data_IF_436417514638
#
_entry.id   IF_436417514638
#
_cell.length_a   1.000
_cell.length_b   1.000
_cell.length_c   1.000
_cell.angle_alpha   90.00
_cell.angle_beta   90.00
_cell.angle_gamma   90.00
#
_symmetry.space_group_name_H-M   'P 1'
#
loop_
_entity.id
_entity.type
_entity.pdbx_description
1 polymer ?
#
# COMPACT_ATOMS: atom_id res chain seq x y z
N UNK A 1 21.07 -29.02 -27.20
CA UNK A 1 20.28 -28.07 -26.17
C UNK A 1 19.61 -28.76 -25.21
N UNK A 2 19.85 -28.46 -24.02
CA UNK A 2 19.53 -29.19 -22.39
C UNK A 2 18.21 -28.08 -22.43
N UNK A 3 16.88 -28.66 -22.65
CA UNK A 3 15.66 -28.17 -22.42
C UNK A 3 15.63 -28.19 -20.85
N UNK A 4 15.79 -26.83 -19.96
CA UNK A 4 15.86 -26.52 -19.08
C UNK A 4 14.43 -26.41 -18.33
N UNK A 5 13.81 -27.08 -17.78
CA UNK A 5 12.25 -26.74 -17.31
C UNK A 5 12.30 -25.77 -17.23
N UNK A 6 10.65 -24.99 -17.81
CA UNK A 6 10.05 -23.52 -17.08
C UNK A 6 9.99 -23.57 -16.10
N UNK A 7 10.60 -22.53 -15.58
CA UNK A 7 10.71 -21.90 -14.54
C UNK A 7 8.97 -21.96 -13.37
N UNK A 8 8.61 -22.39 -12.10
CA UNK A 8 7.59 -22.79 -11.64
C UNK A 8 7.17 -21.46 -12.07
N UNK A 9 5.48 -21.37 -12.19
CA UNK A 9 4.91 -19.96 -12.31
C UNK A 9 4.79 -19.93 -10.66
N UNK A 10 4.71 -17.90 -10.57
CA UNK A 10 4.81 -17.60 -9.33
C UNK A 10 3.39 -17.84 -8.90
N UNK A 11 3.14 -17.88 -7.25
CA UNK A 11 2.06 -18.38 -6.32
C UNK A 11 1.83 -16.92 -5.82
N UNK A 12 0.29 -16.33 -5.63
CA UNK A 12 -0.29 -15.50 -4.90
C UNK A 12 -0.93 -16.30 -3.89
N UNK A 13 -1.00 -15.76 -2.65
CA UNK A 13 -1.17 -16.34 -1.72
C UNK A 13 -2.47 -15.80 -1.23
N UNK A 14 -3.80 -15.75 -1.41
CA UNK A 14 -5.12 -14.81 -0.70
C UNK A 14 -5.53 -15.41 0.49
N UNK A 15 -5.36 -14.46 1.87
CA UNK A 15 -5.88 -15.02 3.18
C UNK A 15 -7.18 -14.30 3.11
N UNK A 16 -8.26 -14.85 3.45
CA UNK A 16 -9.47 -14.18 3.70
C UNK A 16 -10.10 -15.33 5.15
N UNK A 17 -11.22 -14.52 5.66
CA UNK A 17 -12.21 -15.47 6.52
C UNK A 17 -12.68 -16.75 5.64
N UNK A 18 -12.40 -17.76 6.71
CA UNK A 18 -12.83 -18.90 6.13
C UNK A 18 -14.31 -18.68 5.33
N UNK A 19 -14.90 -18.25 5.79
CA UNK A 19 -16.68 -18.12 5.31
C UNK A 19 -16.51 -17.45 3.98
N UNK A 20 -15.33 -16.91 3.67
CA UNK A 20 -15.41 -16.03 2.43
C UNK A 20 -14.36 -17.14 1.38
N UNK A 21 -13.80 -18.00 1.30
CA UNK A 21 -13.59 -18.44 0.34
C UNK A 21 -13.97 -18.90 -0.96
N UNK A 22 -15.40 -19.57 -0.72
CA UNK A 22 -15.72 -19.66 -1.80
C UNK A 22 -16.34 -18.73 -2.56
N UNK A 23 -16.39 -17.68 -2.44
CA UNK A 23 -16.47 -15.79 -2.49
C UNK A 23 -15.07 -15.55 -3.55
N UNK A 24 -13.92 -16.15 -3.36
CA UNK A 24 -12.83 -15.99 -3.92
C UNK A 24 -12.81 -17.17 -5.49
N UNK A 25 -13.43 -18.15 -5.14
CA UNK A 25 -12.96 -19.49 -6.30
C UNK A 25 -13.48 -18.26 -7.74
N UNK A 26 -14.31 -17.83 -8.11
CA UNK A 26 -14.02 -16.97 -9.43
C UNK A 26 -13.06 -16.48 -9.52
N UNK A 27 -12.40 -15.77 -8.91
CA UNK A 27 -11.15 -15.03 -8.81
C UNK A 27 -9.98 -15.89 -9.31
N UNK A 28 -9.75 -16.86 -8.28
CA UNK A 28 -8.77 -17.70 -8.43
C UNK A 28 -8.59 -19.01 -9.67
N UNK A 29 -9.70 -18.92 -10.05
CA UNK A 29 -10.16 -19.51 -11.50
C UNK A 29 -9.62 -18.98 -12.60
N UNK A 30 -10.05 -17.57 -12.31
CA UNK A 30 -9.32 -16.53 -13.27
C UNK A 30 -8.21 -16.24 -13.30
N UNK A 31 -7.11 -16.32 -11.90
CA UNK A 31 -6.04 -16.25 -12.13
C UNK A 31 -4.90 -17.69 -11.99
N UNK A 32 -6.01 -18.63 -12.08
CA UNK A 32 -5.08 -19.69 -12.66
C UNK A 32 -4.85 -19.97 -13.66
N UNK A 33 -5.19 -19.18 -14.69
CA UNK A 33 -4.35 -19.27 -16.17
C UNK A 33 -3.47 -18.74 -16.54
N UNK A 34 -2.72 -17.96 -15.11
CA UNK A 34 -1.24 -17.51 -15.04
C UNK A 34 -0.71 -17.38 -14.12
N UNK A 35 -1.11 -18.13 -13.12
CA UNK A 35 -0.51 -18.16 -11.57
C UNK A 35 -0.88 -19.12 -10.81
N UNK A 36 -0.15 -19.71 -9.67
CA UNK A 36 -0.11 -20.41 -9.06
C UNK A 36 -1.18 -19.61 -8.29
N UNK A 37 -2.58 -20.30 -7.69
CA UNK A 37 -3.41 -19.85 -6.85
C UNK A 37 -3.46 -20.28 -5.42
N UNK A 38 -2.96 -20.02 -4.32
CA UNK A 38 -3.64 -20.68 -2.91
C UNK A 38 -4.54 -19.64 -2.57
N UNK A 39 -6.12 -20.35 -1.83
CA UNK A 39 -6.88 -19.93 -1.15
C UNK A 39 -6.72 -20.01 0.27
N UNK A 40 -6.16 -19.59 1.55
CA UNK A 40 -5.97 -19.73 2.95
C UNK A 40 -6.82 -19.00 3.80
N UNK A 41 -7.65 -20.23 4.65
CA UNK A 41 -8.28 -19.47 5.54
C UNK A 41 -7.33 -18.78 6.71
N UNK A 42 -7.85 -17.15 6.72
CA UNK A 42 -7.36 -16.47 7.93
C UNK A 42 -6.99 -17.47 9.36
N UNK A 43 -8.23 -17.81 9.76
CA UNK A 43 -8.57 -18.69 11.32
C UNK A 43 -7.52 -19.69 11.37
N UNK A 44 -7.20 -20.64 10.22
CA UNK A 44 -6.45 -21.74 9.59
C UNK A 44 -4.63 -20.87 10.49
N UNK A 45 -4.27 -19.72 9.11
CA UNK A 45 -2.95 -19.28 9.24
C UNK A 45 -2.89 -19.11 10.79
N UNK A 46 -3.58 -18.50 11.44
CA UNK A 46 -3.54 -17.83 12.46
C UNK A 46 -3.47 -18.86 13.85
N UNK A 47 -4.57 -20.08 13.33
CA UNK A 47 -4.01 -21.18 14.49
C UNK A 47 -2.77 -22.36 14.62
N UNK A 48 -2.35 -22.19 13.04
CA UNK A 48 -1.41 -23.04 12.69
C UNK A 48 0.38 -22.55 12.97
N UNK A 49 0.55 -21.65 13.13
CA UNK A 49 2.07 -21.03 12.87
C UNK A 49 1.77 -20.02 14.56
N UNK A 50 3.22 -20.13 14.71
CA UNK A 50 3.95 -19.73 15.69
C UNK A 50 4.19 -18.54 15.65
N UNK A 51 3.94 -17.52 16.53
CA UNK A 51 3.92 -16.23 16.86
C UNK A 51 3.15 -15.60 17.79
N UNK A 52 3.69 -14.37 18.20
CA UNK A 52 3.20 -13.34 19.45
C UNK A 52 2.22 -13.23 19.13
N UNK A 53 1.57 -13.19 18.29
CA UNK A 53 0.12 -12.32 17.59
C UNK A 53 -0.23 -13.01 16.32
N UNK A 54 -1.56 -12.61 15.91
CA UNK A 54 -2.20 -12.78 14.35
C UNK A 54 -1.23 -12.15 13.46
N UNK A 55 -1.11 -10.64 13.32
CA UNK A 55 0.10 -10.33 12.26
C UNK A 55 1.71 -11.40 11.75
N UNK A 56 2.30 -11.46 12.92
CA UNK A 56 3.47 -12.27 13.22
C UNK A 56 2.85 -13.76 12.44
N UNK A 57 2.01 -14.39 13.02
CA UNK A 57 1.45 -15.25 12.34
C UNK A 57 1.12 -15.48 10.75
N UNK A 58 0.48 -14.18 10.11
CA UNK A 58 0.13 -14.21 8.96
C UNK A 58 1.67 -14.21 8.31
N UNK A 59 2.57 -13.13 8.83
CA UNK A 59 3.70 -13.10 8.33
C UNK A 59 4.70 -14.13 8.15
N UNK A 60 4.19 -15.01 8.92
CA UNK A 60 5.78 -16.30 8.95
C UNK A 60 4.76 -17.27 7.69
N UNK A 61 3.67 -17.55 7.47
CA UNK A 61 2.94 -18.27 6.78
C UNK A 61 3.66 -17.54 5.36
N UNK A 62 3.33 -16.33 5.00
CA UNK A 62 4.15 -15.65 3.89
C UNK A 62 5.21 -16.04 4.11
N UNK A 63 6.15 -15.91 4.47
CA UNK A 63 7.54 -16.14 5.01
C UNK A 63 7.68 -17.62 4.29
N UNK A 64 7.26 -18.82 4.56
CA UNK A 64 6.82 -20.07 4.28
C UNK A 64 6.97 -20.67 2.92
N UNK A 65 6.04 -19.19 2.67
CA UNK A 65 5.00 -19.60 1.10
C UNK A 65 6.14 -18.88 0.28
N UNK A 66 6.89 -17.84 0.61
CA UNK A 66 7.84 -17.24 -0.69
C UNK A 66 9.09 -18.21 -0.54
N UNK A 67 9.84 -18.42 0.32
CA UNK A 67 10.68 -19.14 0.51
C UNK A 67 10.46 -20.99 -0.21
N UNK A 68 9.34 -21.46 0.28
CA UNK A 68 9.52 -22.50 -0.03
C UNK A 68 8.71 -22.99 -0.94
N UNK A 69 7.74 -22.16 -1.52
CA UNK A 69 6.37 -22.24 -2.46
C UNK A 69 6.54 -21.39 -3.65
N UNK A 70 7.97 -20.10 -3.61
CA UNK A 70 7.94 -19.43 -4.30
C UNK A 70 6.95 -18.54 -4.52
N UNK A 71 6.16 -18.38 -3.39
CA UNK A 71 5.03 -17.27 -3.23
C UNK A 71 5.55 -15.77 -4.05
N UNK A 72 5.02 -15.00 -4.70
CA UNK A 72 5.72 -13.47 -5.28
C UNK A 72 4.76 -12.00 -4.84
N UNK A 73 2.97 -12.56 -4.42
CA UNK A 73 2.08 -11.88 -4.32
C UNK A 73 1.46 -12.12 -3.07
N UNK A 74 0.90 -11.20 -2.29
CA UNK A 74 -0.29 -11.44 -1.02
C UNK A 74 -1.38 -10.71 -1.22
N UNK A 75 -2.79 -11.44 -1.61
CA UNK A 75 -3.79 -10.82 -1.17
C UNK A 75 -4.54 -11.20 0.12
N UNK A 76 -4.64 -10.14 0.83
CA UNK A 76 -4.89 -9.66 1.96
C UNK A 76 -6.70 -9.55 1.88
N UNK A 77 -7.88 -10.29 2.32
CA UNK A 77 -9.33 -9.74 1.94
C UNK A 77 -10.02 -9.46 3.35
N UNK A 78 -10.04 -8.07 3.22
CA UNK A 78 -10.62 -8.09 4.93
C UNK A 78 -10.25 -6.36 5.14
N UNK A 79 -10.93 -5.57 5.17
CA UNK A 79 -10.51 -4.09 6.24
C UNK A 79 -10.00 -4.22 7.91
N UNK A 80 -9.64 -3.67 8.13
CA UNK A 80 -9.06 -3.59 9.73
C UNK A 80 -10.35 -4.38 10.78
N UNK A 81 -11.57 -4.35 10.57
CA UNK A 81 -12.66 -4.91 11.53
C UNK A 81 -12.54 -6.21 10.61
N UNK A 82 -11.52 -7.21 9.69
CA UNK A 82 -11.65 -8.21 9.40
C UNK A 82 -10.63 -8.79 9.48
N UNK A 83 -9.42 -8.49 8.91
CA UNK A 83 -8.47 -8.88 8.29
C UNK A 83 -7.17 -7.77 9.80
N UNK A 84 -6.39 -8.72 10.17
CA UNK A 84 -5.63 -8.37 11.26
C UNK A 84 -4.56 -6.99 10.57
N UNK A 85 -4.51 -5.84 11.24
CA UNK A 85 -3.79 -4.62 11.01
C UNK A 85 -2.28 -5.06 11.77
N UNK A 86 -1.00 -4.65 11.05
CA UNK A 86 0.25 -4.88 12.00
C UNK A 86 0.67 -3.31 11.85
N UNK A 87 0.62 -2.11 13.29
CA UNK A 87 0.34 -1.18 13.75
C UNK A 87 2.27 -0.91 13.82
N UNK A 88 2.87 0.00 13.11
CA UNK A 88 4.77 0.33 13.45
C UNK A 88 4.31 1.42 14.32
N UNK A 89 5.25 1.64 15.50
CA UNK A 89 4.84 2.44 16.39
C UNK A 89 6.52 3.53 16.18
N UNK A 90 6.07 4.80 16.30
CA UNK A 90 6.78 6.20 16.12
C UNK A 90 6.61 6.82 17.37
N UNK A 91 8.18 7.09 17.61
CA UNK A 91 8.11 7.97 18.81
C UNK A 91 7.48 9.18 17.93
N UNK A 92 6.99 10.22 18.97
CA UNK A 92 6.55 11.89 18.34
C UNK A 92 6.81 12.55 19.57
N UNK A 93 6.75 14.33 19.02
CA UNK A 93 6.80 15.09 20.48
C UNK A 93 5.06 15.04 20.63
N UNK A 94 4.52 14.40 21.72
CA UNK A 94 2.97 14.41 21.67
C UNK A 94 2.97 13.94 23.79
N UNK A 95 3.25 14.84 24.59
CA UNK A 95 3.33 14.24 25.74
C UNK A 95 2.01 13.61 26.19
N UNK A 96 0.50 14.20 25.99
CA UNK A 96 -0.19 13.63 26.00
C UNK A 96 -0.25 11.89 25.63
N UNK A 97 0.65 11.36 24.94
CA UNK A 97 0.99 9.79 25.00
C UNK A 97 1.95 9.08 24.80
N UNK A 98 2.93 10.08 26.02
CA UNK A 98 3.98 10.23 26.84
C UNK A 98 5.26 9.28 25.03
N UNK A 99 4.84 10.52 24.26
CA UNK A 99 6.00 10.65 23.05
C UNK A 99 5.63 9.62 21.73
N UNK A 100 4.54 8.83 21.97
CA UNK A 100 4.30 7.47 21.08
C UNK A 100 3.16 7.40 20.25
N UNK A 101 3.38 7.24 19.36
CA UNK A 101 2.21 6.99 18.17
C UNK A 101 2.47 5.63 16.70
N UNK A 102 0.74 5.11 16.67
CA UNK A 102 1.32 3.94 15.83
C UNK A 102 -0.11 4.33 14.72
N UNK A 103 0.95 3.75 13.46
CA UNK A 103 0.48 3.84 12.15
C UNK A 103 0.52 2.44 11.72
N UNK A 104 -0.86 2.31 10.54
CA UNK A 104 -1.15 1.29 9.80
C UNK A 104 -0.55 0.43 9.13
N UNK A 105 0.48 -0.45 8.70
CA UNK A 105 1.26 -0.79 7.58
C UNK A 105 1.10 -2.03 7.07
N UNK A 106 0.69 -2.12 5.96
CA UNK A 106 0.65 -3.63 5.04
C UNK A 106 1.82 -3.97 4.56
N UNK A 107 2.94 -2.97 4.85
CA UNK A 107 4.49 -3.51 4.21
C UNK A 107 5.10 -4.38 5.32
N UNK A 108 4.63 -4.40 6.86
CA UNK A 108 5.04 -5.37 7.28
C UNK A 108 4.51 -7.01 6.50
N UNK A 109 3.39 -7.08 5.81
CA UNK A 109 3.10 -8.43 5.48
C UNK A 109 3.98 -8.64 4.18
N UNK A 110 4.76 -7.66 3.21
CA UNK A 110 5.42 -7.86 2.19
C UNK A 110 6.74 -8.03 2.72
N UNK A 111 7.39 -7.37 3.39
CA UNK A 111 8.69 -7.40 4.02
C UNK A 111 8.87 -8.14 4.66
N UNK A 112 9.16 -10.00 4.38
CA UNK A 112 8.89 -11.32 5.23
C UNK A 112 10.53 -11.56 5.97
N UNK A 113 11.50 -11.32 5.00
CA UNK A 113 12.48 -11.68 4.83
C UNK A 113 14.03 -10.90 5.56
N UNK A 114 14.27 -10.78 6.37
CA UNK A 114 16.24 -10.19 6.45
C UNK A 114 16.87 -10.37 5.10
N UNK A 115 18.04 -9.93 4.85
CA UNK A 115 18.99 -9.97 3.59
C UNK A 115 19.45 -11.27 3.49
N UNK A 116 19.51 -12.39 4.91
CA UNK A 116 19.77 -12.87 4.52
C UNK A 116 18.91 -14.33 4.50
N UNK A 117 17.55 -14.15 4.14
CA UNK A 117 16.37 -15.09 3.67
C UNK A 117 15.94 -15.52 5.53
N UNK A 118 16.55 -15.15 6.26
CA UNK A 118 16.01 -15.64 7.94
C UNK A 118 14.29 -14.59 8.47
N UNK A 119 13.80 -15.01 8.69
CA UNK A 119 12.30 -14.53 8.92
C UNK A 119 12.40 -12.90 9.81
N UNK A 120 12.13 -11.54 9.29
CA UNK A 120 11.91 -10.47 9.77
C UNK A 120 10.47 -10.17 10.66
N UNK A 121 11.03 -10.12 11.97
CA UNK A 121 9.57 -10.14 12.98
C UNK A 121 9.16 -8.65 12.86
N UNK A 122 9.99 -7.57 12.53
CA UNK A 122 9.69 -6.40 13.25
C UNK A 122 9.57 -6.00 14.15
N UNK A 123 10.42 -6.80 15.33
CA UNK A 123 10.72 -6.14 16.52
C UNK A 123 12.09 -6.71 17.16
N UNK A 124 12.67 -5.80 17.76
CA UNK A 124 13.92 -6.40 17.90
C UNK A 124 14.02 -6.04 19.74
N UNK A 125 13.24 -5.93 20.00
CA UNK A 125 12.93 -5.74 21.89
C UNK A 125 11.46 -6.57 22.33
N UNK A 126 11.84 -7.39 23.23
CA UNK A 126 11.03 -8.15 24.10
C UNK A 126 10.65 -7.30 25.87
N UNK A 127 11.31 -6.29 25.55
CA UNK A 127 11.25 -6.17 26.88
C UNK A 127 10.27 -4.89 27.50
N UNK A 128 9.73 -5.05 28.90
CA UNK A 128 8.66 -3.87 29.06
C UNK A 128 7.14 -3.63 27.96
N UNK A 129 7.38 -2.12 27.64
CA UNK A 129 6.14 -1.86 26.83
C UNK A 129 6.64 -2.17 24.92
N UNK A 130 7.94 -2.25 25.03
CA UNK A 130 8.49 -2.34 23.45
C UNK A 130 8.42 -3.79 22.74
N UNK A 131 8.11 -4.60 23.95
CA UNK A 131 7.64 -5.95 23.77
C UNK A 131 6.35 -6.16 22.64
N UNK A 132 5.56 -5.44 22.68
CA UNK A 132 4.46 -4.84 21.94
C UNK A 132 4.03 -4.28 20.95
N UNK A 133 5.39 -3.17 20.30
CA UNK A 133 5.64 -2.17 19.43
C UNK A 133 6.71 -3.10 18.95
N UNK A 134 6.19 -2.11 16.92
CA UNK A 134 6.94 -3.26 16.09
C UNK A 134 7.52 -2.27 15.18
N UNK A 135 8.12 -2.85 14.42
CA UNK A 135 9.16 -1.41 13.16
C UNK A 135 9.25 -0.11 14.09
N UNK A 136 9.50 0.08 15.10
CA UNK A 136 9.82 1.27 16.30
C UNK A 136 10.78 1.92 15.09
N UNK A 137 10.14 3.23 15.02
CA UNK A 137 10.83 4.27 14.41
C UNK A 137 11.25 5.61 15.35
N UNK A 138 12.23 5.78 15.82
CA UNK A 138 12.66 6.88 16.58
C UNK A 138 13.83 7.81 16.05
N UNK A 139 14.03 8.97 16.72
CA UNK A 139 14.82 9.90 15.89
C UNK A 139 13.76 11.32 15.90
N UNK A 140 12.73 11.45 16.26
CA UNK A 140 11.75 12.66 16.86
C UNK A 140 11.99 13.34 17.81
N UNK A 141 11.68 12.20 19.16
CA UNK A 141 11.85 12.51 20.15
C UNK A 141 12.83 12.58 21.12
N UNK A 142 13.54 11.22 20.57
CA UNK A 142 14.79 10.32 21.21
C UNK A 142 15.34 10.10 20.45
N UNK A 143 16.94 11.06 20.66
CA UNK A 143 17.79 11.36 19.23
C UNK A 143 19.05 10.58 19.13
N UNK A 144 18.97 9.65 20.67
CA UNK A 144 19.98 8.36 20.92
C UNK A 144 19.47 7.39 19.71
N UNK A 145 20.66 6.48 19.29
CA UNK A 145 20.48 5.51 18.66
C UNK A 145 19.93 5.65 17.23
N UNK A 146 19.80 4.23 16.97
CA UNK A 146 19.80 4.19 15.45
C UNK A 146 17.74 5.02 15.25
N UNK A 147 17.38 5.59 13.84
CA UNK A 147 16.33 5.65 13.13
C UNK A 147 15.61 4.19 13.75
N UNK A 148 15.88 3.46 12.76
CA UNK A 148 15.69 2.35 12.88
C UNK A 148 15.58 1.55 14.12
N UNK A 149 14.81 1.33 15.21
CA UNK A 149 15.17 0.53 16.49
C UNK A 149 15.26 -0.65 16.17
N UNK A 150 14.29 -1.25 15.29
CA UNK A 150 14.13 -2.97 14.99
C UNK A 150 14.76 -3.62 14.15
N UNK A 151 15.62 -2.89 13.32
CA UNK A 151 16.18 -3.25 12.44
C UNK A 151 15.86 -3.87 11.39
N UNK A 152 14.50 -3.50 10.74
CA UNK A 152 13.53 -3.39 9.60
C UNK A 152 14.69 -3.47 7.87
N UNK A 153 14.06 -4.71 7.33
CA UNK A 153 15.07 -4.40 5.99
C UNK A 153 14.02 -3.90 5.40
N UNK A 154 13.45 -3.09 5.15
CA UNK A 154 11.93 -2.39 4.23
C UNK A 154 12.48 -2.82 2.77
N UNK A 155 13.09 -4.07 2.57
CA UNK A 155 13.03 -4.80 1.21
C UNK A 155 11.95 -5.63 0.68
N UNK A 156 10.78 -5.22 0.14
CA UNK A 156 9.74 -6.74 0.87
C UNK A 156 9.99 -7.41 -0.53
N UNK A 157 9.76 -9.01 -0.13
CA UNK A 157 9.78 -9.77 -1.16
C UNK A 157 8.94 -9.92 -1.72
N UNK A 158 7.27 -9.53 -1.57
CA UNK A 158 6.15 -9.96 -1.97
C UNK A 158 5.68 -8.64 -2.57
N UNK A 159 4.57 -8.89 -3.54
CA UNK A 159 3.55 -7.80 -3.49
C UNK A 159 2.54 -8.39 -3.39
N UNK A 160 2.43 -7.18 -2.14
CA UNK A 160 1.44 -7.61 -1.34
C UNK A 160 0.08 -6.46 -1.75
N UNK A 161 -1.20 -6.62 -1.84
CA UNK A 161 -2.20 -5.65 -1.77
C UNK A 161 -3.84 -6.48 -0.66
N UNK A 162 -4.42 -5.64 -0.46
CA UNK A 162 -5.56 -5.90 0.04
C UNK A 162 -7.08 -5.16 -0.65
N UNK A 163 -8.19 -5.84 -0.49
CA UNK A 163 -9.22 -5.72 -0.54
C UNK A 163 -9.75 -5.34 0.50
N UNK A 164 -9.67 -4.32 0.54
CA UNK A 164 -10.60 -3.34 2.12
C UNK A 164 -12.07 -3.73 2.56
N UNK A 165 -12.38 -4.90 2.65
CA UNK A 165 -13.94 -5.58 2.42
C UNK A 165 -14.49 -6.05 4.05
N UNK A 166 -15.52 -5.57 4.52
CA UNK A 166 -16.28 -5.57 5.99
C UNK A 166 -17.17 -6.52 5.39
N UNK A 167 -17.90 -6.99 4.45
CA UNK A 167 -19.20 -7.57 3.98
C UNK A 167 -18.27 -8.93 2.82
N UNK A 168 -19.57 -9.50 2.55
CA UNK A 168 -19.49 -10.45 1.65
C UNK A 168 -20.29 -10.12 0.20
N UNK A 169 -20.66 -8.74 0.81
CA UNK A 169 -21.17 -8.08 -0.95
C UNK A 169 -20.06 -7.19 -1.18
N UNK A 170 -19.27 -6.63 -0.55
CA UNK A 170 -18.24 -5.68 -0.94
C UNK A 170 -17.09 -6.92 -1.34
N UNK A 171 -17.11 -7.55 -1.21
CA UNK A 171 -16.41 -8.87 -1.37
C UNK A 171 -16.45 -9.08 -3.37
N UNK A 172 -17.78 -9.73 -3.02
CA UNK A 172 -18.57 -9.97 -4.53
C UNK A 172 -18.32 -9.00 -5.62
N UNK A 173 -18.68 -7.01 -5.00
CA UNK A 173 -18.54 -6.24 -6.51
C UNK A 173 -17.21 -6.10 -6.34
N UNK A 174 -16.29 -6.27 -5.50
CA UNK A 174 -14.87 -5.79 -5.89
C UNK A 174 -14.42 -7.08 -7.00
N UNK A 175 -14.49 -7.97 -6.83
CA UNK A 175 -14.53 -9.26 -7.16
C UNK A 175 -15.24 -9.15 -8.61
N UNK A 176 -15.90 -8.98 -8.53
CA UNK A 176 -16.82 -8.95 -10.05
C UNK A 176 -16.10 -7.79 -10.69
N UNK A 177 -16.21 -6.80 -10.09
CA UNK A 177 -15.14 -5.47 -10.95
C UNK A 177 -13.97 -5.98 -12.10
N UNK A 178 -12.89 -6.60 -10.93
CA UNK A 178 -12.00 -6.80 -11.17
C UNK A 178 -12.04 -7.89 -12.32
N UNK A 179 -12.71 -8.63 -12.26
CA UNK A 179 -12.62 -9.71 -13.27
C UNK A 179 -13.35 -9.00 -14.61
N UNK A 180 -14.45 -8.03 -14.55
CA UNK A 180 -14.78 -7.23 -15.72
C UNK A 180 -13.81 -6.44 -16.39
N UNK A 181 -12.90 -6.18 -15.79
CA UNK A 181 -11.34 -5.20 -16.04
C UNK A 181 -10.80 -5.75 -17.59
N UNK A 182 -10.41 -4.83 -18.36
CA UNK A 182 -9.72 -4.93 -19.30
C UNK A 182 -8.71 -3.91 -19.81
N UNK A 183 -7.36 -4.61 -19.84
CA UNK A 183 -6.24 -3.63 -20.03
C UNK A 183 -6.68 -2.90 -21.68
N UNK A 184 -6.39 -1.62 -21.71
CA UNK A 184 -7.04 -0.58 -22.65
C UNK A 184 -5.64 -1.15 -23.49
N UNK A 185 -5.51 -0.92 -25.02
CA UNK A 185 -4.52 -1.04 -26.00
C UNK A 185 -3.50 0.00 -25.98
N UNK A 186 -4.38 1.42 -25.62
CA UNK A 186 -3.62 2.47 -25.74
C UNK A 186 -3.88 2.90 -23.91
N UNK A 187 -2.87 2.48 -23.19
CA UNK A 187 -2.97 3.76 -21.42
C UNK A 187 -2.83 4.71 -21.99
N UNK A 188 -3.62 5.42 -21.08
CA UNK A 188 -3.78 6.64 -20.41
C UNK A 188 -3.27 6.72 -19.31
N UNK A 189 -2.32 7.85 -19.11
CA UNK A 189 -2.23 8.11 -18.06
C UNK A 189 -2.12 9.63 -17.48
N UNK A 190 -2.77 10.06 -16.12
CA UNK A 190 -3.31 11.03 -16.09
C UNK A 190 -2.18 11.53 -14.92
N UNK A 191 -1.80 12.84 -15.03
CA UNK A 191 -0.68 13.55 -14.21
C UNK A 191 -1.21 14.98 -13.42
N UNK A 192 -1.56 14.94 -11.89
CA UNK A 192 -2.20 15.97 -11.48
C UNK A 192 -1.35 16.25 -10.60
N UNK A 193 -0.72 17.74 -10.48
CA UNK A 193 -0.05 18.39 -9.26
C UNK A 193 -1.11 20.03 -9.15
N UNK A 194 -1.64 19.62 -7.56
CA UNK A 194 -2.28 21.43 -7.69
C UNK A 194 -1.60 22.27 -6.99
N UNK A 195 -2.40 23.39 -7.32
CA UNK A 195 -1.59 24.25 -6.20
C UNK A 195 -1.75 24.53 -4.50
N UNK A 196 -0.63 25.09 -3.66
CA UNK A 196 -1.09 25.26 -2.32
C UNK A 196 0.15 24.27 -1.62
N UNK A 197 0.84 23.30 -2.44
CA UNK A 197 1.68 22.27 -2.05
C UNK A 197 2.92 22.45 -2.59
N UNK A 198 4.09 21.76 -2.01
CA UNK A 198 5.50 21.97 -2.72
C UNK A 198 5.36 21.96 -4.02
N UNK A 199 6.09 22.76 -5.13
CA UNK A 199 6.13 22.44 -6.44
C UNK A 199 6.80 21.15 -6.85
N UNK A 200 6.55 20.30 -7.53
CA UNK A 200 6.65 19.35 -7.86
C UNK A 200 6.88 19.30 -9.47
N UNK A 201 6.25 20.41 -9.96
CA UNK A 201 6.08 20.77 -11.60
C UNK A 201 7.22 20.05 -12.27
N UNK A 202 8.25 20.21 -11.82
CA UNK A 202 9.81 19.93 -12.75
C UNK A 202 9.71 17.74 -12.97
N UNK A 203 9.09 17.78 -11.42
CA UNK A 203 9.18 15.94 -11.62
C UNK A 203 7.75 15.55 -11.98
N UNK A 204 6.72 16.38 -12.23
CA UNK A 204 5.65 16.13 -13.01
C UNK A 204 5.87 15.77 -14.47
N UNK A 205 6.74 17.07 -14.94
CA UNK A 205 7.07 17.07 -16.36
C UNK A 205 7.58 16.24 -16.84
N UNK A 206 8.68 15.82 -16.28
CA UNK A 206 9.92 14.57 -16.02
C UNK A 206 9.22 13.23 -16.34
N UNK A 207 8.38 12.45 -15.18
CA UNK A 207 7.25 11.63 -15.27
C UNK A 207 6.21 11.38 -16.43
N UNK A 208 5.74 12.67 -16.82
CA UNK A 208 4.53 12.75 -18.04
C UNK A 208 5.74 12.46 -19.60
N UNK A 209 7.08 13.03 -19.55
CA UNK A 209 7.92 12.95 -20.86
C UNK A 209 8.18 11.16 -20.85
N UNK A 210 8.47 10.36 -19.42
CA UNK A 210 8.91 9.42 -19.64
C UNK A 210 7.84 8.26 -20.20
N UNK A 211 6.62 8.42 -19.76
CA UNK A 211 5.29 7.87 -20.29
C UNK A 211 4.88 8.04 -21.45
N UNK A 212 5.34 8.81 -22.25
CA UNK A 212 5.33 9.41 -23.38
C UNK A 212 5.50 8.84 -24.34
N UNK A 213 7.11 8.61 -23.92
CA UNK A 213 8.31 7.74 -24.36
C UNK A 213 8.32 6.38 -24.55
N UNK A 214 7.07 5.80 -23.47
CA UNK A 214 7.03 4.72 -23.23
C UNK A 214 5.80 4.15 -24.15
N UNK A 215 4.90 5.13 -24.30
CA UNK A 215 4.03 5.07 -25.49
C UNK A 215 2.42 5.27 -24.55
N UNK A 216 2.65 5.60 -23.39
CA UNK A 216 1.06 6.21 -22.95
C UNK A 216 0.73 7.58 -23.66
N UNK A 217 -0.78 8.04 -23.51
CA UNK A 217 -1.05 9.15 -23.70
C UNK A 217 -1.24 9.63 -22.21
N UNK A 218 -0.58 11.06 -22.33
CA UNK A 218 -0.35 11.27 -21.13
C UNK A 218 -1.16 12.90 -20.90
N UNK A 219 -1.95 12.86 -20.06
CA UNK A 219 -2.40 14.26 -19.79
C UNK A 219 -2.13 14.79 -18.37
N UNK A 220 -1.34 15.77 -17.71
CA UNK A 220 -0.56 16.60 -17.50
C UNK A 220 -1.29 17.66 -16.95
N UNK A 221 -1.71 17.87 -15.57
CA UNK A 221 -2.19 18.99 -15.16
C UNK A 221 -1.32 19.97 -13.45
N UNK A 222 -0.73 21.09 -14.28
CA UNK A 222 -0.03 21.84 -13.09
C UNK A 222 -0.54 22.87 -12.62
N UNK A 223 -0.34 22.95 -11.28
CA UNK A 223 -0.72 24.29 -10.59
C UNK A 223 -2.45 25.13 -10.77
N UNK A 224 -3.13 23.63 -11.89
CA UNK A 224 -4.71 24.59 -11.76
C UNK A 224 -6.04 23.64 -10.69
N UNK A 225 -6.54 24.19 -10.50
CA UNK A 225 -7.67 23.47 -9.81
C UNK A 225 -8.66 23.17 -10.71
N UNK A 226 -9.19 21.73 -10.44
CA UNK A 226 -9.98 20.74 -11.13
C UNK A 226 -9.45 20.62 -12.86
N UNK A 227 -8.12 21.49 -12.81
CA UNK A 227 -7.62 20.43 -13.92
C UNK A 227 -7.22 18.97 -14.17
N UNK A 228 -7.45 18.22 -15.09
CA UNK A 228 -7.06 17.24 -16.03
C UNK A 228 -8.25 16.13 -15.18
N UNK A 229 -9.43 16.42 -14.08
CA UNK A 229 -10.11 15.79 -14.30
C UNK A 229 -11.15 15.13 -15.74
N UNK A 230 -11.22 15.64 -16.95
CA UNK A 230 -11.60 15.20 -17.91
C UNK A 230 -10.61 13.61 -18.16
N UNK A 231 -9.81 14.08 -18.01
CA UNK A 231 -8.46 12.85 -18.01
C UNK A 231 -8.82 11.54 -17.53
N UNK A 232 -9.37 11.88 -16.07
CA UNK A 232 -9.54 11.12 -14.74
C UNK A 232 -11.20 10.19 -15.32
N UNK A 233 -12.07 11.10 -15.31
CA UNK A 233 -13.42 10.65 -15.93
C UNK A 233 -13.62 10.02 -17.74
N UNK A 234 -12.11 9.95 -18.30
CA UNK A 234 -12.03 9.66 -19.81
C UNK A 234 -12.14 7.47 -19.20
N UNK A 235 -11.47 7.23 -18.59
CA UNK A 235 -11.28 6.41 -17.30
C UNK A 235 -9.73 5.74 -17.77
N UNK A 236 -9.11 6.90 -16.82
CA UNK A 236 -7.05 7.20 -16.95
C UNK A 236 -7.04 5.26 -16.75
N UNK A 237 -6.08 4.96 -16.86
CA UNK A 237 -5.11 3.64 -16.82
C UNK A 237 -4.19 3.57 -15.83
N UNK A 238 -3.27 4.52 -15.71
CA UNK A 238 -2.62 5.13 -14.34
C UNK A 238 -3.19 6.74 -14.16
N UNK A 239 -2.93 6.80 -13.12
CA UNK A 239 -3.19 8.54 -12.47
C UNK A 239 -2.34 8.66 -11.46
N UNK A 240 -1.78 9.67 -11.59
CA UNK A 240 -0.74 10.01 -10.31
C UNK A 240 -0.99 11.38 -9.74
N UNK A 241 -1.23 11.21 -8.53
CA UNK A 241 -1.36 12.37 -7.40
C UNK A 241 -0.44 13.13 -6.74
N UNK A 242 -0.10 14.26 -6.63
CA UNK A 242 0.93 14.77 -5.76
C UNK A 242 0.28 16.26 -4.81
N UNK A 243 -0.03 16.49 -3.92
CA UNK A 243 -0.75 17.20 -3.36
C UNK A 243 -1.26 17.47 -1.92
N UNK A 244 -1.94 18.18 -1.80
CA UNK A 244 -2.74 18.02 -0.10
C UNK A 244 -3.84 16.69 -0.33
N UNK A 245 -4.19 16.24 0.28
CA UNK A 245 -5.07 14.91 0.72
C UNK A 245 -5.79 15.58 1.86
N UNK A 246 -7.44 14.64 1.97
CA UNK A 246 -7.63 14.14 2.42
C UNK A 246 -8.20 12.99 3.01
N UNK A 247 -9.16 12.38 3.56
CA UNK A 247 -10.11 10.72 3.68
C UNK A 247 -11.74 11.31 2.63
N UNK A 248 -11.84 12.51 2.34
CA UNK A 248 -12.48 12.86 1.54
C UNK A 248 -12.33 13.32 -0.02
N UNK A 249 -10.86 12.92 -0.73
CA UNK A 249 -10.13 13.26 -2.34
C UNK A 249 -8.75 13.82 -1.97
N UNK A 250 -9.01 14.46 -2.96
CA UNK A 250 -7.67 15.14 -3.64
C UNK A 250 -8.01 16.69 -3.36
N UNK A 251 -7.23 17.40 -2.71
CA UNK A 251 -7.63 18.90 -2.79
C UNK A 251 -7.58 19.53 -4.20
N UNK A 252 -8.52 20.58 -4.53
CA UNK A 252 -8.45 20.70 -5.66
C UNK A 252 -8.10 19.90 -7.03
N UNK A 253 -8.25 18.95 -6.84
CA UNK A 253 -8.21 17.89 -8.12
C UNK A 253 -9.33 16.52 -7.76
N UNK A 254 -9.93 15.90 -6.82
CA UNK A 254 -10.84 15.11 -6.43
C UNK A 254 -11.72 15.59 -5.26
N UNK A 255 -12.93 16.23 -5.76
CA UNK A 255 -14.45 16.16 -4.39
C UNK A 255 -14.96 15.37 -4.58
N UNK A 256 -16.35 15.85 -3.93
CA UNK A 256 -17.66 14.77 -3.99
C UNK A 256 -18.11 15.28 -5.46
N UNK A 257 -17.99 15.92 -5.98
CA UNK A 257 -18.72 16.04 -7.37
C UNK A 257 -18.01 14.43 -8.07
N UNK A 258 -16.51 15.29 -8.15
CA UNK A 258 -15.70 14.37 -9.24
C UNK A 258 -15.86 12.71 -8.89
N UNK A 259 -15.97 12.41 -7.40
CA UNK A 259 -16.05 11.14 -6.96
C UNK A 259 -17.07 10.47 -7.24
N UNK A 260 -18.10 11.03 -7.49
CA UNK A 260 -19.18 10.29 -8.03
C UNK A 260 -19.16 10.06 -9.53
N UNK A 261 -18.63 10.96 -10.29
CA UNK A 261 -18.37 10.18 -11.52
C UNK A 261 -17.02 9.36 -11.67
N UNK A 262 -16.38 9.24 -11.12
CA UNK A 262 -15.53 8.16 -11.20
C UNK A 262 -16.09 6.76 -10.83
N UNK A 263 -17.10 6.70 -9.82
CA UNK A 263 -17.81 5.85 -9.36
C UNK A 263 -18.75 5.27 -10.35
N UNK A 264 -18.61 5.97 -12.01
CA UNK A 264 -19.35 5.65 -12.60
C UNK A 264 -18.45 4.84 -13.96
N UNK A 265 -17.32 5.58 -13.35
CA UNK A 265 -16.39 4.76 -15.18
C UNK A 265 -15.27 3.64 -14.44
N UNK A 266 -15.09 2.93 -15.37
CA UNK A 266 -14.16 1.91 -14.49
C UNK A 266 -12.16 2.60 -14.82
N UNK A 267 -11.69 2.59 -13.66
CA UNK A 267 -10.67 3.34 -14.19
C UNK A 267 -9.34 2.05 -13.37
N UNK A 268 -8.17 2.30 -13.78
CA UNK A 268 -6.78 1.31 -13.16
C UNK A 268 -6.28 1.36 -12.56
N UNK A 269 -5.38 2.28 -12.26
CA UNK A 269 -4.42 2.44 -10.36
C UNK A 269 -4.82 3.39 -10.22
N UNK A 270 -5.24 4.29 -9.45
CA UNK A 270 -4.68 5.54 -9.03
C UNK A 270 -3.48 5.65 -7.75
N UNK A 271 -2.19 6.55 -7.78
CA UNK A 271 -1.64 6.57 -6.76
C UNK A 271 -1.43 8.08 -6.62
N UNK A 272 -1.97 8.04 -5.59
CA UNK A 272 -2.02 9.54 -4.59
C UNK A 272 -0.90 9.82 -3.25
N UNK A 273 0.19 10.92 -3.73
CA UNK A 273 1.02 11.19 -2.53
C UNK A 273 0.16 12.78 -2.00
N UNK A 274 -0.21 12.04 -1.03
CA UNK A 274 -1.59 12.69 -0.10
C UNK A 274 -1.76 12.80 0.70
N UNK A 275 -2.02 13.55 1.91
CA UNK A 275 -2.48 12.44 3.21
C UNK A 275 -3.96 12.06 2.91
N UNK A 276 -4.12 10.76 4.38
CA UNK A 276 -5.30 9.90 4.67
C UNK A 276 -5.64 10.06 3.49
N UNK A 277 -5.45 10.02 1.97
CA UNK A 277 -6.27 9.46 1.07
C UNK A 277 -6.52 7.86 0.66
N UNK A 278 -5.63 7.23 1.15
CA UNK A 278 -6.00 5.23 1.76
C UNK A 278 -6.19 5.54 3.36
N UNK A 279 -6.76 6.14 4.25
CA UNK A 279 -6.83 5.75 5.74
C UNK A 279 -8.12 4.53 5.43
N UNK A 280 -7.41 3.97 5.97
CA UNK A 280 -8.02 2.32 6.20
C UNK A 280 -7.97 1.95 7.50
N UNK A 281 -7.26 2.36 8.84
CA UNK A 281 -7.80 1.77 10.14
C UNK A 281 -7.61 3.03 11.03
N UNK A 282 -7.62 3.12 12.51
CA UNK A 282 -7.31 3.66 13.59
C UNK A 282 -6.21 4.35 13.50
N UNK A 283 -5.53 5.57 13.92
CA UNK A 283 -4.60 6.53 13.97
C UNK A 283 -4.22 6.36 15.53
N UNK A 284 -4.00 5.89 15.87
CA UNK A 284 -3.57 5.30 17.50
C UNK A 284 -2.68 6.32 18.23
N UNK A 285 -2.01 7.15 19.13
CA UNK A 285 -3.51 7.31 20.53
C UNK A 285 -4.00 8.52 19.73
N UNK A 286 -3.96 8.91 18.41
CA UNK A 286 -5.00 10.37 18.35
C UNK A 286 -6.34 9.80 18.47
N UNK A 287 -6.86 9.11 17.37
CA UNK A 287 -7.91 8.79 16.98
C UNK A 287 -8.79 7.34 18.17
N UNK A 288 -9.77 7.32 18.74
CA UNK A 288 -10.37 6.11 19.16
C UNK A 288 -9.54 4.63 18.38
N UNK A 289 -9.23 3.89 19.39
CA UNK A 289 -8.66 2.27 19.21
C UNK A 289 -9.16 1.25 20.37
N UNK A 290 -9.24 -0.04 19.79
CA UNK A 290 -8.98 -1.13 20.95
C UNK A 290 -7.81 -1.32 21.10
N UNK A 291 -7.19 -1.38 22.69
CA UNK A 291 -6.03 -1.91 22.95
C UNK A 291 -5.87 -3.58 22.89
N UNK A 292 -4.23 -4.22 22.68
CA UNK A 292 -4.32 -5.35 22.81
C UNK A 292 -4.74 -6.09 23.89
N UNK A 293 -5.68 -5.50 24.95
CA UNK A 293 -6.32 -5.94 25.46
C UNK A 293 -7.75 -6.34 25.78
N UNK A 294 -7.87 -5.22 24.58
CA UNK A 294 -9.54 -5.31 24.27
C UNK A 294 -10.13 -4.41 24.98
N UNK A 295 -9.44 -2.95 25.79
CA UNK A 295 -10.06 -1.98 26.14
C UNK A 295 -9.84 -0.95 24.80
N UNK A 296 -10.74 -0.18 24.96
CA UNK A 296 -11.46 0.76 23.90
C UNK A 296 -10.53 2.24 24.34
N UNK A 297 -9.64 2.56 24.36
CA UNK A 297 -8.81 4.02 24.44
C UNK A 297 -9.92 5.26 23.39
N UNK A 298 -9.88 6.04 24.29
CA UNK A 298 -10.71 7.32 23.36
C UNK A 298 -10.11 8.38 22.58
N UNK A 299 -9.04 8.22 22.73
CA UNK A 299 -7.92 8.81 21.76
C UNK A 299 -7.36 10.71 22.51
N UNK A 300 -6.32 10.52 21.75
CA UNK A 300 -5.77 12.54 22.26
C UNK A 300 -6.46 13.10 21.74
N UNK A 301 -7.06 13.46 20.67
CA UNK A 301 -8.08 13.78 20.00
C UNK A 301 -9.09 14.00 20.92
N UNK A 302 -9.49 13.31 21.10
CA UNK A 302 -10.81 13.67 22.42
C UNK A 302 -10.46 13.60 23.93
N UNK A 303 -9.04 14.55 24.05
CA UNK A 303 -8.91 15.29 25.23
C UNK A 303 -8.40 13.99 25.76
N UNK A 304 -7.85 12.51 25.61
CA UNK A 304 -7.11 11.45 26.37
C UNK A 304 -6.01 11.73 27.19
N UNK A 305 -5.25 11.56 27.98
CA UNK A 305 -3.99 11.61 28.57
C UNK A 305 -2.73 10.80 29.58
N UNK A 306 -2.66 9.46 28.45
CA UNK A 306 -1.71 8.49 29.12
C UNK A 306 -0.84 8.96 30.21
N UNK A 307 -0.87 8.17 31.08
CA UNK A 307 0.19 7.87 32.21
C UNK A 307 1.35 7.06 31.85
N UNK A 308 1.59 6.75 31.30
CA UNK A 308 2.69 5.44 30.76
C UNK A 308 2.49 5.53 28.93
N UNK A 309 3.84 4.83 28.45
CA UNK A 309 3.45 4.44 26.89
C UNK A 309 1.97 4.26 26.57
N UNK A 310 1.28 4.12 25.25
CA UNK A 310 0.02 3.63 25.18
C UNK A 310 0.10 1.97 24.94
N UNK A 311 -0.72 1.24 25.46
CA UNK A 311 -1.10 -0.04 24.82
C UNK A 311 -0.92 0.40 23.33
N UNK A 312 -0.13 -1.13 23.00
CA UNK A 312 -0.25 -0.92 21.56
C UNK A 312 -1.73 -1.59 20.97
N UNK A 313 -2.28 -1.32 20.08
CA UNK A 313 -3.22 -1.52 19.25
C UNK A 313 -3.85 -2.94 19.10
N UNK A 314 -4.44 -3.50 19.30
CA UNK A 314 -4.98 -4.38 18.74
C UNK A 314 -4.79 -4.39 17.60
N UNK A 315 -4.48 -6.05 16.72
CA UNK A 315 -4.91 -6.20 15.24
C UNK A 315 -5.82 -5.99 14.83
N UNK A 316 -6.78 -6.63 15.28
CA UNK A 316 -8.31 -6.30 14.93
C UNK A 316 -8.91 -5.20 15.67
N UNK A 317 -8.87 -4.07 14.52
CA UNK A 317 -9.70 -2.98 14.79
C UNK A 317 -11.56 -2.89 14.20
N UNK A 318 -12.27 -3.34 15.27
CA UNK A 318 -14.10 -3.29 15.47
C UNK A 318 -14.66 -2.08 14.95
N UNK A 319 -15.25 -1.87 14.46
CA UNK A 319 -16.45 -0.63 14.41
C UNK A 319 -16.22 -0.11 13.05
N UNK A 320 -17.08 0.80 12.83
CA UNK A 320 -16.56 1.63 11.29
C UNK A 320 -15.69 2.76 11.92
N UNK A 321 -14.65 2.63 11.52
CA UNK A 321 -13.81 3.74 11.68
C UNK A 321 -14.15 5.11 10.89
N UNK A 322 -14.20 5.79 11.49
CA UNK A 322 -15.25 7.18 11.35
C UNK A 322 -15.36 7.91 9.96
N UNK A 323 -14.09 7.29 9.28
CA UNK A 323 -14.31 8.29 7.40
C UNK A 323 -13.72 7.06 6.82
N UNK A 324 -14.69 6.20 5.89
CA UNK A 324 -13.87 5.63 5.02
C UNK A 324 -13.21 6.45 3.93
N UNK A 325 -11.96 6.14 3.11
CA UNK A 325 -11.04 6.97 2.01
C UNK A 325 -11.62 7.33 0.58
N UNK A 326 -10.85 8.32 0.78
CA UNK A 326 -11.62 8.00 -0.97
C UNK A 326 -11.31 7.00 -1.76
N UNK A 327 -9.97 6.77 -1.45
CA UNK A 327 -8.98 5.23 -1.52
C UNK A 327 -9.85 3.63 -1.68
N UNK A 328 -10.37 3.50 -0.65
CA UNK A 328 -11.67 2.57 -0.35
C UNK A 328 -12.85 3.06 -1.20
N UNK A 329 -13.54 3.73 -0.89
CA UNK A 329 -14.95 3.85 -1.73
C UNK A 329 -14.54 3.77 -3.46
N UNK A 330 -13.49 4.01 -3.63
CA UNK A 330 -13.03 3.94 -5.39
C UNK A 330 -13.04 2.22 -5.43
N UNK A 331 -12.38 2.00 -4.84
CA UNK A 331 -11.95 0.19 -4.98
C UNK A 331 -13.05 -0.27 -4.24
N UNK A 332 -14.10 0.05 -3.76
CA UNK A 332 -14.65 -0.78 -3.08
C UNK A 332 -16.16 -0.56 -4.37
N UNK A 333 -15.99 0.10 -5.06
CA UNK A 333 -17.54 0.42 -6.16
C UNK A 333 -18.06 -0.48 -6.84
N UNK A 334 -18.54 -1.24 -6.94
CA UNK A 334 -19.36 -2.07 -7.60
C UNK A 334 -18.96 -2.16 -9.19
N UNK A 335 -18.78 -1.07 -9.99
CA UNK A 335 -19.01 -0.81 -11.11
C UNK A 335 -18.16 -0.04 -12.31
N UNK A 336 -17.73 1.18 -11.24
CA UNK A 336 -16.82 1.84 -11.37
C UNK A 336 -15.59 2.13 -10.56
N UNK A 337 -15.11 3.83 -10.28
CA UNK A 337 -13.91 3.83 -9.47
C UNK A 337 -13.03 3.01 -9.91
N UNK A 338 -11.68 2.86 -9.12
CA UNK A 338 -10.60 1.98 -9.68
C UNK A 338 -10.67 1.03 -9.32
N UNK A 339 -9.70 0.39 -9.63
CA UNK A 339 -9.03 -1.26 -9.52
C UNK A 339 -7.67 -1.41 -8.58
N UNK A 340 -7.51 -0.59 -8.48
CA UNK A 340 -6.42 -0.79 -7.49
C UNK A 340 -5.59 1.05 -7.22
N UNK A 341 -5.81 1.18 -5.49
CA UNK A 341 -5.44 2.61 -5.74
C UNK A 341 -4.04 2.49 -4.12
N UNK A 342 -3.22 3.42 -4.90
CA UNK A 342 -1.88 3.66 -3.60
C UNK A 342 -2.51 4.83 -3.01
N UNK A 343 -1.80 4.59 -1.40
CA UNK A 343 -2.25 6.27 -0.92
C UNK A 343 -1.56 6.05 0.41
N UNK A 344 -1.44 7.34 0.77
CA UNK A 344 -1.02 7.09 2.52
C UNK A 344 -2.40 6.92 3.32
N UNK A 345 -1.74 6.29 4.59
CA UNK A 345 -2.81 6.06 5.39
C UNK A 345 -3.29 7.24 6.36
N UNK A 346 -2.06 8.00 6.42
CA UNK A 346 -2.23 9.04 7.24
C UNK A 346 -1.45 10.30 6.84
N UNK A 347 -0.43 11.41 7.27
CA UNK A 347 0.33 12.53 6.89
C UNK A 347 1.11 11.59 5.48
N UNK A 348 1.61 12.59 4.67
CA UNK A 348 2.27 12.34 3.38
C UNK A 348 3.07 13.51 3.52
N UNK A 349 4.60 12.74 3.42
CA UNK A 349 5.83 13.95 3.04
C UNK A 349 5.96 13.97 1.77
N UNK A 350 6.75 15.35 1.04
CA UNK A 350 7.36 15.29 -0.01
C UNK A 350 8.53 14.14 -0.39
N UNK A 351 9.25 13.29 0.47
CA UNK A 351 10.08 12.10 -0.22
C UNK A 351 9.49 11.28 -0.64
N UNK A 352 7.51 10.79 -0.71
CA UNK A 352 6.97 10.46 -0.73
C UNK A 352 7.11 10.01 -2.19
N UNK A 353 7.08 11.41 -2.83
CA UNK A 353 7.23 11.05 -4.37
C UNK A 353 8.11 10.49 -5.32
N UNK A 354 8.99 10.06 -3.99
CA UNK A 354 10.45 8.81 -4.75
C UNK A 354 9.58 7.69 -5.01
N UNK A 355 8.29 7.34 -4.49
CA UNK A 355 7.80 6.37 -4.79
C UNK A 355 7.05 6.09 -6.01
N UNK A 356 6.62 7.30 -6.09
CA UNK A 356 5.85 7.72 -7.55
C UNK A 356 6.78 7.34 -8.63
N UNK A 357 7.92 7.93 -8.61
CA UNK A 357 9.23 7.69 -9.19
C UNK A 357 9.50 6.52 -9.28
N UNK A 358 10.10 5.61 -8.52
CA UNK A 358 10.21 4.16 -8.67
C UNK A 358 9.30 3.41 -9.35
N UNK A 359 7.65 4.12 -8.92
CA UNK A 359 6.79 3.08 -9.47
C UNK A 359 6.39 3.13 -11.44
N UNK A 360 6.75 4.49 -11.86
CA UNK A 360 6.92 4.76 -13.26
C UNK A 360 8.03 4.48 -13.85
N UNK A 361 8.91 4.21 -13.08
CA UNK A 361 10.77 3.29 -13.15
C UNK A 361 9.80 2.20 -13.80
N UNK A 362 9.39 1.29 -12.63
CA UNK A 362 8.92 0.20 -12.94
C UNK A 362 8.05 -0.23 -14.41
N UNK A 363 6.92 0.84 -14.51
CA UNK A 363 5.91 1.25 -15.82
C UNK A 363 7.11 0.80 -16.77
N UNK A 364 7.96 2.02 -17.15
CA UNK A 364 8.47 2.20 -18.47
C UNK A 364 9.77 1.06 -18.28
N UNK A 365 10.06 0.10 -17.28
CA UNK A 365 11.21 -0.96 -17.57
C UNK A 365 10.54 -1.77 -18.54
N UNK A 366 11.34 -1.89 -19.61
CA UNK A 366 11.17 -2.90 -20.58
C UNK A 366 11.14 -4.00 -20.56
N UNK A 367 9.68 -5.03 -20.05
CA UNK A 367 9.97 -6.74 -20.25
C UNK A 367 10.66 -6.74 -21.44
N UNK A 368 10.93 -7.98 -21.37
CA UNK A 368 11.67 -8.71 -22.84
C UNK A 368 10.17 -9.15 -23.35
N UNK A 369 10.16 -9.87 -24.70
CA UNK A 369 8.99 -9.53 -25.54
C UNK A 369 8.30 -10.87 -24.57
N UNK A 370 9.01 -11.67 -24.22
CA UNK A 370 8.69 -13.06 -23.57
C UNK A 370 8.46 -12.89 -22.03
N UNK A 371 8.93 -12.07 -21.15
CA UNK A 371 8.58 -11.75 -19.94
C UNK A 371 7.42 -11.62 -19.20
N UNK A 372 6.79 -11.68 -17.99
CA UNK A 372 5.41 -12.33 -18.19
C UNK A 372 5.27 -10.77 -17.65
N UNK A 373 3.74 -10.58 -17.86
CA UNK A 373 3.27 -9.26 -17.99
C UNK A 373 3.64 -8.84 -16.30
N UNK A 374 4.26 -7.40 -16.36
CA UNK A 374 4.40 -6.31 -14.92
C UNK A 374 3.08 -6.37 -13.78
N UNK A 375 2.66 -6.88 -13.26
CA UNK A 375 1.74 -6.80 -12.10
C UNK A 375 2.16 -5.68 -11.24
N UNK A 376 0.86 -4.82 -10.49
CA UNK A 376 1.06 -4.00 -10.00
C UNK A 376 1.41 -3.81 -8.36
N UNK A 377 1.80 -5.32 -7.92
CA UNK A 377 2.49 -5.85 -6.89
C UNK A 377 3.86 -5.60 -7.36
N UNK A 378 4.41 -6.01 -8.48
CA UNK A 378 5.82 -6.02 -8.67
C UNK A 378 6.36 -4.20 -9.02
N UNK A 379 5.44 -3.46 -9.94
CA UNK A 379 5.53 -2.37 -9.30
C UNK A 379 5.57 -1.80 -7.97
N UNK A 380 4.72 -1.71 -7.54
CA UNK A 380 4.63 -1.21 -6.09
C UNK A 380 6.15 -1.73 -5.43
N UNK A 381 6.43 -3.42 -5.09
CA UNK A 381 7.78 -3.53 -4.34
C UNK A 381 9.22 -2.88 -4.82
N UNK A 382 8.87 -2.34 -6.48
CA UNK A 382 10.39 -1.97 -7.13
C UNK A 382 9.97 -0.50 -6.45
N UNK A 383 8.68 -0.18 -6.58
CA UNK A 383 8.82 1.66 -6.21
C UNK A 383 9.20 1.57 -4.57
N UNK A 384 9.15 0.72 -3.48
CA UNK A 384 9.52 0.87 -2.34
C UNK A 384 11.07 0.27 -1.88
N UNK A 385 11.40 -0.52 -3.27
CA UNK A 385 12.89 -0.67 -3.12
C UNK A 385 13.82 0.74 -3.64
N UNK A 386 13.29 1.09 -4.62
CA UNK A 386 13.80 2.43 -5.09
C UNK A 386 13.95 3.78 -3.91
N UNK A 387 12.74 3.47 -3.12
CA UNK A 387 12.32 4.82 -2.62
C UNK A 387 13.38 4.64 -0.86
N UNK A 388 13.83 3.13 -0.79
CA UNK A 388 14.41 2.79 0.12
C UNK A 388 15.92 3.20 -0.20
N UNK A 389 16.61 2.81 -1.36
CA UNK A 389 18.16 3.04 -1.96
C UNK A 389 17.80 4.55 -2.52
N UNK A 390 16.76 5.45 -2.94
CA UNK A 390 16.90 7.05 -3.06
C UNK A 390 17.23 7.52 -2.25
N UNK A 391 16.10 7.50 -1.36
CA UNK A 391 16.23 8.15 0.53
C UNK A 391 17.33 7.82 1.21
N UNK A 392 18.28 6.90 1.15
CA UNK A 392 19.24 5.84 1.41
C UNK A 392 18.81 5.81 3.04
N UNK A 393 17.88 5.01 3.10
CA UNK A 393 17.21 4.83 5.00
C UNK A 393 18.25 4.52 5.56
N UNK A 394 18.57 3.34 5.23
CA UNK A 394 19.68 2.39 6.12
C UNK A 394 20.92 3.61 6.35
N UNK A 395 21.26 4.57 5.91
CA UNK A 395 22.06 6.14 6.21
C UNK A 395 21.47 6.93 7.24
N UNK A 396 19.96 6.94 7.32
CA UNK A 396 19.89 7.91 8.11
C UNK A 396 19.94 7.69 9.53
N UNK A 397 20.17 8.78 10.12
CA UNK A 397 20.85 9.15 11.70
C UNK A 397 19.68 10.01 11.93
N UNK A 398 19.38 10.16 13.41
CA UNK A 398 18.82 11.08 13.69
C UNK A 398 19.39 12.55 13.50
N UNK A 399 19.03 13.51 13.72
CA UNK A 399 19.21 15.12 13.50
C UNK A 399 18.60 16.11 15.15
N UNK A 400 18.70 17.11 14.71
CA UNK A 400 17.81 17.81 15.73
C UNK A 400 16.36 18.30 14.79
N UNK A 401 16.47 17.94 13.40
CA UNK A 401 15.46 18.41 13.22
C UNK A 401 14.21 16.70 12.97
N UNK A 402 13.45 16.78 12.76
CA UNK A 402 11.75 15.43 13.04
C UNK A 402 11.98 14.78 11.42
N UNK A 403 12.18 15.54 10.96
CA UNK A 403 12.17 15.21 9.21
C UNK A 403 13.04 13.66 9.12
N UNK A 404 14.08 14.06 8.82
CA UNK A 404 15.05 12.38 9.06
C UNK A 404 14.13 11.12 9.43
N UNK A 405 13.84 11.04 10.54
CA UNK A 405 12.62 9.61 10.79
C UNK A 405 11.18 9.67 10.07
N UNK A 406 10.61 10.70 9.80
CA UNK A 406 9.79 10.65 8.64
C UNK A 406 10.55 10.51 7.34
N UNK A 407 11.36 10.77 6.96
CA UNK A 407 12.04 10.04 6.12
C UNK A 407 11.84 8.93 5.86
N UNK A 408 12.69 8.00 6.93
CA UNK A 408 12.70 6.39 7.64
C UNK A 408 10.65 5.84 7.07
N UNK A 409 10.31 6.54 7.73
CA UNK A 409 8.92 5.66 8.03
C UNK A 409 8.00 5.98 6.50
N UNK A 410 8.12 7.05 5.96
CA UNK A 410 7.30 7.44 4.37
C UNK A 410 6.54 6.29 4.32
N UNK A 411 7.23 5.27 3.69
CA UNK A 411 7.33 4.12 2.82
C UNK A 411 6.24 3.29 3.71
N UNK A 412 5.81 3.06 4.55
CA UNK A 412 5.77 1.78 5.53
C UNK A 412 4.30 2.56 5.69
N UNK A 413 3.62 3.93 5.33
CA UNK A 413 2.43 4.36 6.00
C UNK A 413 1.68 4.18 4.19
N UNK A 414 2.06 4.04 3.41
CA UNK A 414 1.67 3.71 1.90
C UNK A 414 0.90 2.27 2.02
N UNK A 415 0.15 2.45 1.43
CA UNK A 415 -1.05 0.77 1.11
C UNK A 415 -1.02 0.89 -0.63
N UNK A 416 -1.07 -0.56 -0.52
CA UNK A 416 -1.45 -0.92 -2.48
C UNK A 416 -3.08 -1.52 -1.63
N UNK A 417 -4.38 -0.76 -2.04
CA UNK A 417 -5.63 -1.16 -1.81
C UNK A 417 -6.52 -1.63 -3.10
N UNK A 418 -6.26 -3.27 -3.45
CA UNK A 418 -6.60 -3.53 -5.00
C UNK A 418 -5.77 -5.16 -5.00
N UNK A 419 -6.36 -5.91 -5.93
CA UNK A 419 -5.61 -7.12 -6.24
C UNK A 419 -4.36 -7.11 -6.87
N UNK A 420 -2.82 -7.39 -5.79
CA UNK A 420 -1.71 -7.14 -6.07
C UNK A 420 -1.21 -8.13 -7.61
N UNK A 421 -2.32 -8.74 -7.92
CA UNK A 421 -1.53 -9.35 -9.56
C UNK A 421 -2.41 -8.59 -10.37
N UNK A 422 -2.99 -7.82 -10.46
CA UNK A 422 -3.70 -7.34 -11.70
C UNK A 422 -2.54 -6.64 -12.63
N UNK A 423 -2.13 -7.11 -13.49
CA UNK A 423 -1.26 -7.00 -14.71
C UNK A 423 -1.30 -5.09 -15.11
N UNK A 424 -0.36 -4.53 -15.17
CA UNK A 424 -0.26 -3.06 -15.31
C UNK A 424 0.01 -3.02 -16.91
N UNK A 425 -0.65 -2.11 -17.17
CA UNK A 425 -0.83 -2.18 -19.11
C UNK A 425 0.04 -1.32 -19.76
N UNK A 426 1.12 -2.26 -20.35
CA UNK A 426 2.13 -1.94 -21.30
C UNK A 426 2.01 -1.59 -22.58
N UNK A 427 2.14 -0.54 -23.16
CA UNK A 427 2.26 -0.14 -24.20
C UNK A 427 3.36 -1.38 -25.22
N UNK A 428 2.61 -1.99 -26.31
CA UNK A 428 3.24 -2.59 -27.19
C UNK A 428 4.44 -2.62 -27.58
N UNK A 429 5.42 -3.44 -27.60
CA UNK A 429 6.90 -3.46 -27.52
C UNK A 429 7.11 -3.38 -29.35
N UNK A 430 6.02 -3.66 -30.50
CA UNK A 430 6.23 -3.31 -31.57
C UNK A 430 6.29 -1.53 -32.28
N UNK A 431 5.82 -0.64 -31.52
CA UNK A 431 5.78 0.49 -31.86
C UNK A 431 6.62 1.73 -31.23
N UNK A 432 7.51 1.20 -30.14
CA UNK A 432 8.67 1.53 -29.83
C UNK A 432 9.93 1.75 -30.65
N UNK A 433 9.59 0.89 -31.70
CA UNK A 433 10.49 0.54 -32.82
C UNK A 433 10.47 1.82 -34.13
N UNK A 434 8.83 1.98 -34.00
CA UNK A 434 8.42 3.05 -34.73
C UNK A 434 8.61 4.47 -35.28
N UNK A 435 8.91 5.18 -33.62
CA UNK A 435 9.29 6.32 -33.42
C UNK A 435 10.81 6.89 -33.13
N UNK A 436 12.12 6.04 -33.42
CA UNK A 436 13.14 6.20 -33.21
C UNK A 436 13.91 6.84 -34.79
#
# INVERSE_FOLDING_TARGET
MIDLPPAPQPLVVAIAPAAWLSTLEPWAAARSAELRVELVALEDVCASNDGVDAPERIKRHLWDAWKDRAARYALLVGDADVFPVRYMALDRIMPAACDWAFYPSDLYYADVAEHDGSFDDWNASREGFHAGYFGEVCGEKNKDGAIDRDGVSYVPELGVGRWPVSTREQLRAVIAKTLAAKLPERPRAALLHAVGWIDCSPLYSALSTQLERAGYECSLSLGQANAGLGALADGASIALHAGHGSPGGWEHCIGPTEETALLSVASGVFFSVGCSTAHWAPEPPYQAYVDIHGVPQRGTNAGQVFTAPPPAPAPLQGGAHAEESIGERLVRAPTGGVLVYIGCATGAQPCALTLQQGFVDALVSSAAPNDPPLRVGDAWRRALAHYHAQERLAELVPTEDWYPPSIFFQGMKFVLLGDPTLALPQPSAQRAAERR
#
